data_IF_442808636442
#
_entry.id   IF_442808636442
#
_cell.length_a   1.000
_cell.length_b   1.000
_cell.length_c   1.000
_cell.angle_alpha   90.00
_cell.angle_beta   90.00
_cell.angle_gamma   90.00
#
_symmetry.space_group_name_H-M   'P 1'
#
loop_
_entity.id
_entity.type
_entity.pdbx_description
1 polymer ?
#
# COMPACT_ATOMS: atom_id res chain seq x y z
N UNK A 1 6.08 15.15 9.86
CA UNK A 1 4.95 13.35 10.01
C UNK A 1 5.62 13.34 8.92
N UNK A 2 5.58 11.84 8.25
CA UNK A 2 6.15 11.44 7.11
C UNK A 2 5.52 9.93 6.98
N UNK A 3 5.07 9.84 5.66
CA UNK A 3 3.86 9.06 5.45
C UNK A 3 4.52 8.50 3.99
N UNK A 4 4.90 7.15 4.13
CA UNK A 4 5.07 6.22 3.04
C UNK A 4 4.04 5.61 2.12
N UNK A 5 3.95 5.82 1.12
CA UNK A 5 3.04 5.27 0.00
C UNK A 5 3.22 4.62 -0.90
N UNK A 6 3.03 3.40 -1.18
CA UNK A 6 2.83 2.15 -1.40
C UNK A 6 1.84 1.80 -2.95
N UNK A 7 2.39 2.12 -4.34
CA UNK A 7 1.50 1.73 -5.02
C UNK A 7 1.47 0.90 -5.74
N UNK A 8 0.86 -0.78 -5.60
CA UNK A 8 1.07 -2.06 -6.58
C UNK A 8 0.44 -1.77 -7.72
N UNK A 9 0.17 -0.86 -8.30
CA UNK A 9 -1.09 -0.78 -9.78
C UNK A 9 0.45 -0.85 -10.48
N UNK A 10 0.34 -1.99 -11.50
CA UNK A 10 1.38 -1.67 -12.95
C UNK A 10 1.49 -0.73 -13.23
N UNK A 11 0.53 0.25 -13.51
CA UNK A 11 0.09 1.27 -14.41
C UNK A 11 0.57 2.86 -13.58
N UNK A 12 1.45 3.10 -13.73
CA UNK A 12 2.30 4.19 -13.65
C UNK A 12 0.86 5.37 -13.26
N UNK A 13 0.12 6.10 -14.30
CA UNK A 13 -0.50 6.72 -14.50
C UNK A 13 -1.97 6.18 -14.72
N UNK A 14 -2.28 4.92 -13.48
CA UNK A 14 -3.43 4.57 -13.53
C UNK A 14 -4.61 4.96 -12.46
N UNK A 15 -5.59 4.51 -12.50
CA UNK A 15 -6.52 5.01 -11.29
C UNK A 15 -6.03 4.95 -9.76
N UNK A 16 -5.74 4.09 -9.26
CA UNK A 16 -5.31 3.62 -8.04
C UNK A 16 -3.86 5.08 -7.43
N UNK A 17 -3.15 5.71 -9.36
CA UNK A 17 -2.46 6.77 -8.70
C UNK A 17 -2.96 8.10 -8.62
N UNK A 18 -4.18 8.06 -8.89
CA UNK A 18 -5.04 9.06 -9.22
C UNK A 18 -5.44 9.31 -7.77
N UNK A 19 -5.65 7.88 -7.05
CA UNK A 19 -6.17 8.12 -5.55
C UNK A 19 -4.67 8.78 -4.52
N UNK A 20 -3.93 7.84 -4.94
CA UNK A 20 -2.73 8.68 -4.42
C UNK A 20 -2.32 9.72 -4.36
N UNK A 21 -2.59 10.04 -5.65
CA UNK A 21 -2.13 12.07 -5.54
C UNK A 21 -3.11 12.68 -5.27
N UNK A 22 -4.19 12.53 -4.82
CA UNK A 22 -5.09 13.29 -4.00
C UNK A 22 -5.17 12.91 -2.64
N UNK A 23 -4.70 11.98 -1.99
CA UNK A 23 -4.05 11.69 -0.52
C UNK A 23 -3.18 12.67 -0.28
N UNK A 24 -2.24 12.61 -1.47
CA UNK A 24 -0.57 13.07 -0.98
C UNK A 24 -0.98 14.86 -1.24
N UNK A 25 -1.97 15.40 -1.99
CA UNK A 25 -2.44 16.37 -2.43
C UNK A 25 -2.81 17.47 -1.13
N UNK A 26 -3.49 16.54 -0.09
CA UNK A 26 -4.02 16.87 1.04
C UNK A 26 -3.03 16.33 2.05
N UNK A 27 -2.37 15.68 2.19
CA UNK A 27 -1.17 15.25 3.18
C UNK A 27 -0.11 16.38 3.14
N UNK A 28 -0.06 17.46 1.69
CA UNK A 28 1.00 18.20 1.26
C UNK A 28 0.61 19.60 2.13
N UNK A 29 -0.76 20.01 1.76
CA UNK A 29 -1.40 21.36 2.12
C UNK A 29 -1.78 20.93 4.23
N UNK A 30 -1.37 20.01 4.59
CA UNK A 30 -1.67 19.38 5.78
C UNK A 30 -0.03 19.74 7.12
N UNK A 31 0.70 19.98 6.34
CA UNK A 31 2.40 19.67 6.30
C UNK A 31 2.76 18.51 6.67
N UNK A 32 2.23 17.46 5.81
CA UNK A 32 2.61 16.33 6.07
C UNK A 32 3.56 15.79 4.78
N UNK A 33 5.34 15.32 4.90
CA UNK A 33 5.54 15.00 3.95
C UNK A 33 5.21 13.30 3.51
N UNK A 34 4.77 12.76 2.11
CA UNK A 34 4.52 11.82 1.87
C UNK A 34 5.03 11.39 0.20
N UNK A 35 5.40 10.12 0.52
CA UNK A 35 6.16 9.46 -0.64
C UNK A 35 5.40 8.72 -1.13
N UNK A 36 5.41 8.75 -2.71
CA UNK A 36 4.98 7.18 -2.89
C UNK A 36 6.01 6.60 -3.69
N UNK A 37 6.00 5.25 -3.85
CA UNK A 37 6.71 4.29 -4.43
C UNK A 37 5.73 3.54 -5.33
N UNK A 38 6.30 3.51 -6.44
CA UNK A 38 5.75 2.42 -7.24
C UNK A 38 6.29 0.91 -6.90
N UNK A 39 5.58 -0.09 -6.92
CA UNK A 39 5.81 -1.38 -7.01
C UNK A 39 5.37 -2.04 -8.04
N UNK A 40 4.15 -1.94 -7.85
CA UNK A 40 3.14 -2.83 -9.56
C UNK A 40 3.65 -3.30 -10.78
N UNK A 41 5.07 -2.89 -10.75
CA UNK A 41 5.46 -3.48 -12.11
C UNK A 41 6.92 -4.34 -11.75
N UNK A 42 7.52 -4.03 -10.83
CA UNK A 42 8.55 -4.29 -10.42
C UNK A 42 8.74 -6.18 -10.44
N UNK A 43 9.76 -6.81 -10.59
CA UNK A 43 10.10 -8.32 -10.76
C UNK A 43 10.26 -8.66 -9.06
N UNK A 44 9.20 -8.58 -8.55
CA UNK A 44 9.10 -9.11 -6.47
C UNK A 44 8.95 -11.01 -6.83
N UNK A 45 9.45 -11.53 -6.19
CA UNK A 45 9.11 -13.18 -5.92
C UNK A 45 8.62 -13.61 -4.68
N UNK A 46 7.91 -13.96 -4.65
CA UNK A 46 7.09 -14.17 -3.00
C UNK A 46 7.97 -14.84 -2.01
N UNK A 47 7.75 -14.34 -0.73
CA UNK A 47 8.70 -15.20 -0.04
C UNK A 47 8.59 -16.58 0.43
N UNK A 48 10.34 -17.12 0.31
CA UNK A 48 10.33 -18.31 0.24
C UNK A 48 10.49 -19.38 1.88
N UNK A 49 10.12 -18.40 2.80
CA UNK A 49 10.09 -19.09 4.28
C UNK A 49 11.28 -19.47 4.49
N UNK A 50 12.81 -18.81 4.17
CA UNK A 50 14.16 -19.27 4.34
C UNK A 50 14.48 -18.64 5.85
N UNK A 51 14.09 -17.93 6.89
CA UNK A 51 14.04 -17.33 8.00
C UNK A 51 15.73 -16.90 8.48
N UNK A 52 16.16 -16.35 6.76
CA UNK A 52 17.46 -15.54 6.90
C UNK A 52 17.29 -14.15 7.44
N UNK A 53 16.05 -13.66 7.20
CA UNK A 53 15.74 -12.41 7.95
C UNK A 53 15.56 -12.34 9.37
N UNK A 54 15.84 -13.19 10.14
CA UNK A 54 16.00 -13.24 11.75
C UNK A 54 17.54 -12.98 11.77
N UNK A 55 18.21 -13.22 11.11
CA UNK A 55 20.05 -13.33 11.27
C UNK A 55 20.33 -11.70 10.79
N UNK A 56 19.87 -11.84 9.16
CA UNK A 56 20.37 -10.81 8.67
C UNK A 56 19.46 -9.35 8.59
N UNK A 57 18.22 -8.94 9.30
CA UNK A 57 17.47 -8.01 9.65
C UNK A 57 17.20 -7.27 9.15
N UNK A 58 17.17 -8.17 7.31
CA UNK A 58 16.53 -7.93 6.31
C UNK A 58 16.24 -8.85 5.45
N UNK A 59 15.33 -8.67 4.40
CA UNK A 59 15.07 -10.13 3.15
C UNK A 59 16.20 -9.83 2.67
N UNK A 60 16.71 -11.48 2.62
CA UNK A 60 18.11 -12.25 1.39
C UNK A 60 18.12 -11.82 -0.01
N UNK A 61 16.80 -11.15 -0.80
CA UNK A 61 16.86 -10.82 -1.82
C UNK A 61 16.92 -9.52 -1.92
N UNK A 62 17.82 -8.53 -2.42
CA UNK A 62 18.41 -7.77 -2.61
C UNK A 62 17.84 -6.60 -3.70
N UNK A 63 16.20 -6.53 -3.29
CA UNK A 63 15.51 -5.64 -4.24
C UNK A 63 14.71 -4.70 -3.64
N UNK A 64 13.53 -4.27 -4.59
CA UNK A 64 12.58 -2.87 -3.70
C UNK A 64 12.78 -2.83 -2.32
N UNK A 65 12.01 -4.39 -1.74
CA UNK A 65 12.00 -4.43 -0.50
C UNK A 65 12.56 -3.88 0.60
N UNK A 66 13.82 -4.32 0.77
CA UNK A 66 14.60 -3.82 1.38
C UNK A 66 15.28 -2.28 1.55
N UNK A 67 14.76 -1.65 -0.01
CA UNK A 67 14.56 -0.05 -0.04
C UNK A 67 13.43 0.39 0.61
N UNK A 68 12.10 -0.30 1.04
CA UNK A 68 10.92 -0.22 1.16
C UNK A 68 11.39 -0.04 2.71
N UNK A 69 11.75 -1.08 3.51
CA UNK A 69 12.02 -1.82 4.42
C UNK A 69 12.64 0.03 5.13
N UNK A 70 13.60 0.41 4.90
CA UNK A 70 14.26 1.43 5.38
C UNK A 70 13.33 2.80 5.68
N UNK A 71 12.41 2.89 4.20
CA UNK A 71 11.53 4.16 4.26
C UNK A 71 10.30 3.81 5.27
N UNK A 72 10.07 2.60 5.33
CA UNK A 72 8.93 2.25 6.77
C UNK A 72 9.42 2.20 8.07
N UNK A 73 10.50 1.81 8.26
CA UNK A 73 11.19 2.37 9.90
C UNK A 73 11.02 3.46 9.78
N UNK A 74 11.72 4.69 8.69
CA UNK A 74 11.36 6.29 9.42
C UNK A 74 10.23 6.88 8.91
N UNK A 75 9.05 6.12 8.39
CA UNK A 75 7.49 6.84 8.32
C UNK A 75 6.99 6.78 9.03
N UNK A 76 5.42 7.51 9.78
CA UNK A 76 4.82 7.83 10.77
C UNK A 76 3.48 6.74 10.42
N UNK A 77 3.62 6.98 8.96
CA UNK A 77 2.58 6.13 8.36
C UNK A 77 2.45 5.64 7.62
N UNK A 78 1.74 3.97 6.64
CA UNK A 78 1.89 3.45 5.55
C UNK A 78 0.69 3.23 4.95
N UNK A 79 0.58 3.87 3.62
CA UNK A 79 -0.52 3.89 3.02
C UNK A 79 -0.05 2.65 1.87
N UNK A 80 -1.08 1.74 1.37
CA UNK A 80 -0.64 0.52 0.24
C UNK A 80 -1.81 0.63 -0.16
N UNK A 81 -1.68 0.89 -1.87
CA UNK A 81 -3.05 0.99 -2.56
C UNK A 81 -2.26 -0.07 -3.68
N UNK A 82 -3.89 -0.82 -3.87
CA UNK A 82 -3.63 -1.87 -5.17
C UNK A 82 -4.93 -1.48 -6.18
N UNK A 83 -4.83 -2.28 -7.39
CA UNK A 83 -6.40 -2.51 -8.12
C UNK A 83 -6.37 -3.99 -7.32
N UNK A 84 -7.68 -3.51 -8.03
CA UNK A 84 -8.79 -5.14 -7.39
C UNK A 84 -8.59 -6.16 -8.50
N UNK A 85 -7.54 -7.50 -8.49
CA UNK A 85 -7.50 -8.32 -9.71
C UNK A 85 -8.17 -9.50 -8.92
N UNK A 86 -9.25 -10.05 -9.37
CA UNK A 86 -10.29 -11.14 -8.95
C UNK A 86 -10.66 -11.11 -7.36
N UNK A 87 -10.64 -9.85 -6.72
CA UNK A 87 -11.22 -9.77 -5.48
C UNK A 87 -10.08 -9.93 -4.51
N UNK A 88 -8.81 -9.46 -5.05
CA UNK A 88 -7.59 -9.57 -4.16
C UNK A 88 -6.92 -8.45 -4.93
N UNK A 89 -5.77 -8.03 -3.99
CA UNK A 89 -4.60 -7.15 -4.37
C UNK A 89 -4.11 -7.53 -5.57
N UNK A 90 -2.95 -6.85 -6.49
CA UNK A 90 -2.07 -7.15 -7.08
C UNK A 90 -0.96 -7.89 -6.86
N UNK A 91 -1.19 -9.21 -7.46
CA UNK A 91 0.00 -10.39 -6.31
C UNK A 91 1.89 -9.69 -6.31
N UNK A 92 2.29 -8.77 -7.40
CA UNK A 92 3.29 -8.24 -6.97
C UNK A 92 3.40 -7.59 -5.70
N UNK A 93 2.23 -6.33 -5.00
CA UNK A 93 1.69 -6.00 -3.89
C UNK A 93 2.35 -6.83 -2.70
N UNK A 94 1.29 -7.93 -3.06
CA UNK A 94 1.12 -9.00 -1.99
C UNK A 94 2.61 -9.34 -1.81
N UNK A 95 3.17 -9.47 -2.91
CA UNK A 95 5.08 -10.78 -2.46
C UNK A 95 5.62 -9.66 -1.67
N UNK A 96 5.51 -8.43 -2.27
CA UNK A 96 6.69 -7.42 -1.50
C UNK A 96 5.81 -6.85 -0.01
N UNK A 97 4.35 -6.77 0.30
CA UNK A 97 3.79 -6.68 1.85
C UNK A 97 4.62 -8.03 2.63
N UNK A 98 4.42 -9.04 2.06
CA UNK A 98 4.41 -10.43 2.89
C UNK A 98 6.59 -10.15 3.33
N UNK A 99 6.84 -9.66 2.32
CA UNK A 99 8.74 -10.02 2.72
C UNK A 99 8.71 -8.82 3.71
N UNK A 100 8.33 -7.76 3.12
CA UNK A 100 8.27 -6.50 3.78
C UNK A 100 8.05 -6.94 5.13
N UNK A 101 6.81 -7.06 5.83
CA UNK A 101 6.05 -6.94 7.01
C UNK A 101 7.44 -8.65 7.76
N UNK A 102 7.38 -9.25 7.16
CA UNK A 102 8.38 -10.42 7.98
C UNK A 102 9.67 -10.49 8.00
N UNK A 103 10.59 -9.54 7.09
CA UNK A 103 11.57 -9.17 7.20
C UNK A 103 12.20 -8.09 8.01
N UNK A 104 11.11 -7.43 8.74
CA UNK A 104 11.59 -6.23 9.36
C UNK A 104 11.38 -6.26 10.88
N UNK A 105 12.20 -6.01 11.68
CA UNK A 105 11.92 -6.04 13.12
C UNK A 105 11.91 -4.69 13.64
N UNK A 106 11.73 -3.58 12.98
CA UNK A 106 11.49 -2.21 14.08
C UNK A 106 10.00 -2.36 14.07
N UNK A 107 10.03 -1.85 15.61
CA UNK A 107 8.25 -1.84 16.12
C UNK A 107 7.66 -1.01 15.01
N UNK A 108 6.72 -1.81 14.54
CA UNK A 108 5.39 -1.05 13.86
C UNK A 108 4.41 -0.60 14.54
N UNK A 109 3.91 -0.46 16.02
CA UNK A 109 2.77 -0.28 16.85
C UNK A 109 3.22 1.10 16.34
N UNK A 110 1.65 1.69 16.48
CA UNK A 110 1.13 2.94 16.52
C UNK A 110 1.48 3.81 15.25
N UNK A 111 2.16 2.91 14.42
CA UNK A 111 2.34 3.81 12.88
C UNK A 111 0.93 3.47 12.23
N UNK A 112 0.63 4.72 11.34
CA UNK A 112 -1.10 4.52 11.46
C UNK A 112 -0.79 3.83 9.71
N UNK A 113 -1.88 2.83 9.43
CA UNK A 113 -1.80 2.38 8.32
C UNK A 113 -3.22 2.87 7.49
N UNK A 114 -3.18 2.47 6.28
CA UNK A 114 -4.57 2.98 5.45
C UNK A 114 -4.19 2.20 4.16
N UNK A 115 -5.59 1.25 4.08
CA UNK A 115 -5.49 1.01 2.77
C UNK A 115 -6.18 1.60 1.39
N UNK A 116 -5.94 1.63 0.28
CA UNK A 116 -6.72 1.82 -1.07
C UNK A 116 -7.26 0.95 -1.89
N UNK A 117 -7.63 0.91 -2.18
CA UNK A 117 -8.06 -0.28 -3.27
C UNK A 117 -9.45 0.16 -4.68
N UNK A 118 -8.61 0.49 -6.13
CA UNK A 118 -9.28 0.89 -6.96
C UNK A 118 -9.85 -0.54 -8.13
N UNK A 119 -11.29 -0.62 -8.16
CA UNK A 119 -12.15 -1.41 -8.92
C UNK A 119 -12.26 -0.81 -10.14
N UNK A 120 -12.80 -1.95 -10.95
CA UNK A 120 -13.84 -1.26 -11.98
C UNK A 120 -15.19 -1.46 -11.62
N UNK A 121 -15.48 -2.68 -10.68
CA UNK A 121 -16.98 -2.47 -10.13
C UNK A 121 -16.78 -3.55 -8.64
N UNK A 122 -16.68 -4.91 -8.64
CA UNK A 122 -16.92 -5.81 -7.67
C UNK A 122 -15.49 -6.09 -6.76
N UNK A 123 -15.58 -6.15 -5.57
CA UNK A 123 -14.03 -6.83 -5.25
C UNK A 123 -13.36 -5.99 -4.46
N UNK A 124 -13.97 -5.20 -3.75
CA UNK A 124 -13.36 -3.37 -3.51
C UNK A 124 -12.95 -4.55 -1.58
N UNK A 125 -14.59 -4.38 -0.74
CA UNK A 125 -13.85 -4.89 0.32
C UNK A 125 -13.50 -6.38 0.72
N UNK A 126 -13.34 -6.83 -0.36
CA UNK A 126 -12.14 -8.39 -0.03
C UNK A 126 -11.14 -7.87 0.07
N UNK A 127 -10.36 -7.37 -1.29
CA UNK A 127 -9.64 -6.62 -1.20
C UNK A 127 -8.86 -5.47 0.09
N UNK A 128 -9.34 -5.12 0.37
CA UNK A 128 -9.19 -3.86 1.47
C UNK A 128 -9.25 -4.63 2.72
N UNK A 129 -10.07 -5.60 2.92
CA UNK A 129 -9.90 -6.70 4.58
C UNK A 129 -8.70 -6.97 4.56
N UNK A 130 -8.11 -7.92 3.05
CA UNK A 130 -6.84 -8.73 3.12
C UNK A 130 -5.56 -7.86 3.36
N UNK A 131 -5.65 -6.68 2.65
CA UNK A 131 -4.51 -5.54 3.02
C UNK A 131 -4.99 -4.90 4.52
N UNK A 132 -5.73 -4.79 4.98
CA UNK A 132 -5.37 -4.09 6.72
C UNK A 132 -4.89 -5.06 7.51
N UNK A 133 -5.29 -6.50 6.87
CA UNK A 133 -4.62 -7.96 7.98
C UNK A 133 -3.45 -7.32 8.01
N UNK A 134 -1.83 -6.39 7.31
CA UNK A 134 -1.06 -6.73 7.39
C UNK A 134 -0.91 -5.49 8.59
N UNK A 135 -1.95 -4.70 8.81
CA UNK A 135 -1.94 -3.46 9.98
C UNK A 135 -1.95 -3.87 11.11
N UNK A 136 -3.38 -4.98 10.99
CA UNK A 136 -3.87 -5.01 12.26
C UNK A 136 -3.22 -5.98 12.90
N UNK A 137 -2.33 -7.09 12.54
CA UNK A 137 -1.17 -7.82 12.95
C UNK A 137 -0.20 -7.65 13.72
N UNK A 138 0.59 -6.30 12.94
CA UNK A 138 1.34 -5.29 13.54
C UNK A 138 1.13 -4.21 14.52
N UNK A 139 0.07 -4.26 15.12
CA UNK A 139 -0.35 -3.12 16.31
C UNK A 139 -0.68 -2.06 15.37
N UNK A 140 -1.10 -1.59 14.18
CA UNK A 140 -0.86 -0.72 13.82
C UNK A 140 -2.42 0.13 13.78
N UNK A 141 -2.81 0.85 14.28
CA UNK A 141 -4.27 1.53 13.93
C UNK A 141 -4.38 1.92 12.31
N UNK A 142 -5.64 1.69 11.91
CA UNK A 142 -6.19 1.75 10.95
C UNK A 142 -6.87 3.52 10.40
N UNK A 143 -6.57 3.93 10.15
CA UNK A 143 -7.17 5.06 9.48
C UNK A 143 -8.46 4.63 8.36
N UNK A 144 -9.47 5.20 9.57
CA UNK A 144 -10.96 5.05 8.44
C UNK A 144 -11.29 6.67 7.68
N UNK A 145 -12.49 6.72 6.48
CA UNK A 145 -12.68 7.84 6.46
C UNK A 145 -14.23 7.39 6.46
N UNK A 146 -15.26 8.25 5.33
CA UNK A 146 -16.94 8.39 5.88
C UNK A 146 -17.32 6.86 5.50
N UNK A 147 -16.47 6.41 4.03
CA UNK A 147 -16.96 4.68 3.94
C UNK A 147 -15.71 4.00 3.60
N UNK A 148 -15.53 3.10 3.18
CA UNK A 148 -13.88 2.20 2.53
C UNK A 148 -13.45 2.96 1.41
N UNK A 149 -11.76 3.19 2.05
CA UNK A 149 -11.44 3.82 1.05
C UNK A 149 -10.91 2.93 -0.62
N UNK A 150 -12.41 3.14 -1.23
CA UNK A 150 -12.22 2.53 -2.47
C UNK A 150 -12.43 3.81 -3.27
N UNK A 151 -11.90 3.91 -4.95
CA UNK A 151 -12.21 4.44 -6.18
C UNK A 151 -12.59 3.30 -6.95
N UNK A 152 -13.61 3.87 -7.91
CA UNK A 152 -13.81 3.12 -9.30
C UNK A 152 -12.89 3.87 -10.44
N UNK A 153 -12.78 3.04 -11.44
CA UNK A 153 -12.49 3.06 -13.01
C UNK A 153 -12.22 1.87 -13.39
N UNK A 154 -12.61 1.86 -14.76
CA UNK A 154 -12.04 1.14 -15.98
C UNK A 154 -10.92 0.72 -16.77
N UNK A 155 -10.81 2.25 -17.20
CA UNK A 155 -9.58 2.63 -18.12
C UNK A 155 -8.96 3.58 -16.92
N UNK A 156 -7.58 3.79 -17.80
CA UNK A 156 -6.69 4.71 -17.03
C UNK A 156 -7.37 6.05 -17.40
N UNK A 157 -7.27 6.82 -16.06
CA UNK A 157 -7.71 7.92 -15.53
C UNK A 157 -9.56 8.41 -15.32
N UNK A 158 -10.21 7.01 -15.56
CA UNK A 158 -11.45 7.12 -14.94
C UNK A 158 -12.25 7.43 -13.81
N UNK A 159 -11.17 7.81 -12.64
CA UNK A 159 -11.22 7.21 -11.62
C UNK A 159 -11.20 9.00 -11.10
N UNK A 160 -11.20 9.81 -12.04
CA UNK A 160 -11.67 11.24 -12.12
C UNK A 160 -13.12 11.62 -12.12
N UNK A 161 -13.65 11.00 -11.89
CA UNK A 161 -15.27 10.83 -12.19
C UNK A 161 -15.82 10.48 -11.14
N UNK A 162 -14.79 9.54 -10.05
CA UNK A 162 -15.65 8.90 -9.25
C UNK A 162 -15.26 10.17 -7.61
N UNK A 163 -16.15 11.08 -7.96
CA UNK A 163 -16.35 12.18 -7.05
C UNK A 163 -16.52 11.71 -5.46
N UNK A 164 -17.40 10.35 -5.26
CA UNK A 164 -17.33 9.94 -3.58
C UNK A 164 -15.95 9.10 -3.19
N UNK A 165 -15.46 8.26 -4.31
CA UNK A 165 -13.81 7.72 -4.23
C UNK A 165 -12.95 8.39 -3.70
N UNK A 166 -12.99 10.09 -4.42
CA UNK A 166 -11.90 11.29 -3.97
C UNK A 166 -12.29 11.70 -3.16
N UNK A 167 -13.50 11.99 -2.56
CA UNK A 167 -13.97 12.17 -1.12
C UNK A 167 -13.38 11.66 -0.04
N UNK A 168 -13.67 10.17 -0.17
CA UNK A 168 -13.35 9.19 0.66
C UNK A 168 -11.88 9.12 1.60
#
# INVERSE_FOLDING_TARGET
MKVLMINGSPRANGNTSIALNEMKTVFEKEGVDAEIVQVGSEAVRGCIACNRCAELGKCVFDDVVNKLAVKFSEADGLVVASPVYYASANATLIAVLDRLFYSTSFDKTMKVGASVVCARRGGCSATFDELNKYFTISNMPIASSQYWNSIHGRGPGEAVGDAEGLQT
#
